data_IF_762609306613
#
_entry.id   IF_762609306613
#
_cell.length_a   1.000
_cell.length_b   1.000
_cell.length_c   1.000
_cell.angle_alpha   90.00
_cell.angle_beta   90.00
_cell.angle_gamma   90.00
#
_symmetry.space_group_name_H-M   'P 1'
#
loop_
_entity.id
_entity.type
_entity.pdbx_description
1 polymer ?
#
# COMPACT_ATOMS: atom_id res chain seq x y z
N UNK A 1 0.33 -2.77 -21.43
CA UNK A 1 0.45 -1.90 -20.04
C UNK A 1 -0.08 -2.10 -19.03
N UNK A 2 0.58 -1.74 -18.17
CA UNK A 2 1.23 -1.92 -16.47
C UNK A 2 -0.55 -1.90 -16.47
N UNK A 3 -0.72 -2.70 -14.79
CA UNK A 3 -1.83 -2.33 -14.18
C UNK A 3 -1.17 -1.62 -12.72
N UNK A 4 -1.68 -0.55 -12.56
CA UNK A 4 -0.65 0.35 -11.42
C UNK A 4 -1.77 0.22 -10.17
N UNK A 5 -2.93 -0.49 -10.25
CA UNK A 5 -3.64 -1.23 -8.85
C UNK A 5 -2.64 -2.34 -8.44
N UNK A 6 -1.47 -3.36 -9.39
CA UNK A 6 -1.36 -4.66 -8.96
C UNK A 6 -0.15 -4.13 -8.12
N UNK A 7 0.36 -3.17 -9.48
CA UNK A 7 1.60 -2.24 -8.70
C UNK A 7 2.09 -1.88 -7.45
N UNK A 8 0.78 -0.78 -6.98
CA UNK A 8 0.40 -0.24 -5.54
C UNK A 8 0.93 -1.16 -4.88
N UNK A 9 -0.51 -2.55 -5.20
CA UNK A 9 -0.57 -3.34 -4.33
C UNK A 9 0.31 -4.27 -3.36
N UNK A 10 1.69 -4.14 -4.99
CA UNK A 10 2.26 -5.63 -4.92
C UNK A 10 3.44 -4.48 -3.74
N UNK A 11 4.00 -3.18 -3.82
CA UNK A 11 4.62 -2.68 -3.15
C UNK A 11 4.18 -2.27 -1.71
N UNK A 12 3.02 -1.81 -1.95
CA UNK A 12 2.49 -1.63 -0.26
C UNK A 12 3.01 -3.44 0.37
N UNK A 13 2.34 -4.27 -0.05
CA UNK A 13 2.98 -5.82 0.55
C UNK A 13 4.18 -5.96 0.97
N UNK A 14 4.71 -5.57 0.03
CA UNK A 14 6.33 -5.68 0.51
C UNK A 14 6.95 -5.02 1.31
N UNK A 15 6.54 -4.45 0.97
CA UNK A 15 7.59 -3.02 2.29
C UNK A 15 7.12 -3.45 3.41
N UNK A 16 5.58 -3.26 3.50
CA UNK A 16 4.90 -3.74 4.99
C UNK A 16 5.63 -5.13 5.45
N UNK A 17 5.74 -6.54 4.38
CA UNK A 17 6.12 -7.60 5.03
C UNK A 17 7.68 -7.35 5.28
N UNK A 18 8.37 -6.39 4.42
CA UNK A 18 9.79 -6.19 5.35
C UNK A 18 10.02 -5.75 6.14
N UNK A 19 9.13 -4.86 6.88
CA UNK A 19 8.94 -4.17 8.51
C UNK A 19 8.05 -4.94 9.38
N UNK A 20 7.78 -6.32 8.85
CA UNK A 20 7.36 -7.29 9.79
C UNK A 20 5.97 -6.38 10.56
N UNK A 21 4.82 -5.90 9.50
CA UNK A 21 4.22 -5.38 10.00
C UNK A 21 2.89 -6.12 9.44
N UNK A 22 1.96 -5.77 9.90
CA UNK A 22 0.43 -6.77 9.60
C UNK A 22 -0.15 -5.69 9.29
N UNK A 23 -1.54 -5.91 8.22
CA UNK A 23 -2.14 -5.75 7.56
C UNK A 23 -2.88 -4.43 8.61
N UNK A 24 -3.27 -4.66 9.93
CA UNK A 24 -3.82 -4.48 10.60
C UNK A 24 -3.33 -3.48 11.15
N UNK A 25 -1.77 -3.03 11.12
CA UNK A 25 -1.65 -2.24 11.94
C UNK A 25 -1.23 -0.98 10.91
N UNK A 26 -1.29 -1.30 9.96
CA UNK A 26 -0.64 -0.26 8.54
C UNK A 26 -2.37 0.20 8.21
N UNK A 27 -3.29 -0.80 8.62
CA UNK A 27 -4.40 0.27 8.32
C UNK A 27 -4.80 0.82 9.38
N UNK A 28 -4.98 0.85 10.51
CA UNK A 28 -4.34 1.35 11.96
C UNK A 28 -3.90 2.88 11.60
N UNK A 29 -2.84 2.73 11.18
CA UNK A 29 -1.80 3.56 11.45
C UNK A 29 -1.93 4.95 10.13
N UNK A 30 -2.74 4.22 9.24
CA UNK A 30 -3.16 4.52 8.32
C UNK A 30 -4.41 5.77 8.40
N UNK A 31 -4.89 5.02 8.99
CA UNK A 31 -6.79 5.68 9.67
C UNK A 31 -7.41 4.86 8.53
N UNK A 32 -7.75 3.73 8.12
CA UNK A 32 -7.94 3.06 6.97
C UNK A 32 -8.46 1.98 7.47
N UNK A 33 -9.59 1.66 6.38
CA UNK A 33 -10.28 0.41 6.65
C UNK A 33 -9.54 -0.94 6.51
N UNK A 34 -9.44 -1.89 7.17
CA UNK A 34 -8.29 -3.39 6.95
C UNK A 34 -9.18 -3.77 5.86
N UNK A 35 -10.34 -4.24 5.09
CA UNK A 35 -10.81 -4.53 4.23
C UNK A 35 -10.04 -3.90 2.78
N UNK A 36 -10.07 -2.34 2.79
CA UNK A 36 -9.83 -1.39 1.99
C UNK A 36 -8.18 -1.45 1.56
N UNK A 37 -7.44 -1.69 2.80
CA UNK A 37 -5.81 -1.78 2.91
C UNK A 37 -5.98 -3.34 2.46
N UNK A 38 -6.69 -4.33 2.41
CA UNK A 38 -6.33 -5.90 2.02
C UNK A 38 -6.81 -5.77 0.56
N UNK A 39 -7.94 -5.21 -0.12
CA UNK A 39 -8.01 -5.13 -1.38
C UNK A 39 -7.33 -4.34 -1.78
N UNK A 40 -6.50 -3.44 -1.61
CA UNK A 40 -5.08 -2.42 -2.14
C UNK A 40 -4.39 -3.57 -2.52
N UNK A 41 -3.49 -4.14 -1.05
CA UNK A 41 -2.43 -5.26 -1.48
C UNK A 41 -2.79 -6.20 -2.64
N UNK A 42 -4.11 -6.77 -2.62
CA UNK A 42 -4.72 -7.70 -3.88
C UNK A 42 -4.83 -7.07 -5.16
N UNK A 43 -4.44 -5.99 -5.66
CA UNK A 43 -4.63 -5.33 -6.48
C UNK A 43 -6.39 -5.00 -6.95
N UNK A 44 -7.20 -5.18 -5.99
CA UNK A 44 -8.88 -4.84 -6.52
C UNK A 44 -9.31 -3.97 -6.10
N UNK A 45 -8.37 -2.63 -5.26
CA UNK A 45 -8.90 -1.29 -5.22
C UNK A 45 -7.97 -0.56 -5.69
N UNK A 46 -8.59 0.75 -6.04
CA UNK A 46 -7.91 1.99 -6.81
C UNK A 46 -7.51 2.23 -5.65
N UNK A 47 -6.83 2.81 -4.80
CA UNK A 47 -6.44 3.75 -4.07
C UNK A 47 -6.71 5.21 -4.30
N UNK A 48 -7.03 6.19 -3.78
CA UNK A 48 -7.00 7.55 -4.08
C UNK A 48 -5.92 7.70 -3.47
N UNK A 49 -5.34 8.97 -3.88
CA UNK A 49 -3.99 9.80 -3.86
C UNK A 49 -3.29 10.33 -2.60
N UNK A 50 -4.98 10.08 -1.64
CA UNK A 50 -4.69 10.45 -0.35
C UNK A 50 -4.43 9.02 0.39
N UNK A 51 -4.72 7.76 0.13
CA UNK A 51 -5.21 7.14 0.67
C UNK A 51 -3.57 6.12 0.29
N UNK A 52 -3.19 6.48 -0.38
CA UNK A 52 -1.41 6.28 -0.71
C UNK A 52 -0.53 6.72 -0.07
N UNK A 53 -0.84 8.40 0.53
CA UNK A 53 -0.21 8.94 0.97
C UNK A 53 -0.05 8.86 2.42
N UNK A 54 -0.98 8.44 3.01
CA UNK A 54 -1.58 8.07 4.24
C UNK A 54 -0.61 6.42 4.54
N UNK A 55 -0.93 5.67 3.65
CA UNK A 55 -0.12 4.40 3.55
C UNK A 55 0.93 4.50 3.68
N UNK A 56 2.12 5.50 2.67
CA UNK A 56 3.78 5.46 2.58
C UNK A 56 3.80 6.07 4.21
N UNK A 57 2.93 6.98 4.77
CA UNK A 57 3.08 7.22 5.78
C UNK A 57 3.21 6.71 6.88
N UNK A 58 2.49 5.61 6.79
CA UNK A 58 2.66 4.46 8.04
C UNK A 58 3.26 3.58 7.96
N UNK A 59 3.96 3.40 6.67
CA UNK A 59 5.40 2.90 6.89
C UNK A 59 6.57 3.34 6.17
N UNK A 60 6.36 4.73 6.33
CA UNK A 60 7.66 5.55 6.94
C UNK A 60 8.53 5.45 5.48
N UNK A 61 8.21 5.75 4.17
CA UNK A 61 8.79 5.68 3.13
C UNK A 61 7.65 6.59 2.70
N UNK A 62 9.14 7.56 1.22
CA UNK A 62 8.30 8.34 0.32
C UNK A 62 7.10 7.50 -0.67
N UNK A 63 6.01 8.49 -0.72
CA UNK A 63 5.04 8.02 -1.72
C UNK A 63 5.31 7.73 -2.86
N UNK A 64 6.39 7.93 -3.65
CA UNK A 64 6.73 7.09 -4.59
C UNK A 64 7.34 5.98 -4.48
N UNK A 65 7.80 5.16 -3.46
CA UNK A 65 8.30 3.82 -3.16
C UNK A 65 7.21 3.33 -3.39
N UNK A 66 5.33 3.61 -3.19
CA UNK A 66 4.32 2.70 -3.41
C UNK A 66 4.46 3.08 -5.24
N UNK A 67 5.15 3.57 -6.08
CA UNK A 67 5.09 3.44 -7.62
C UNK A 67 6.46 2.58 -8.02
N UNK A 68 7.03 2.24 -7.43
CA UNK A 68 7.75 1.57 -8.25
C UNK A 68 7.63 0.15 -8.95
N UNK A 69 8.61 0.35 -10.02
CA UNK A 69 7.80 -0.92 -11.04
C UNK A 69 9.63 -1.64 -10.90
N UNK A 70 9.01 -2.96 -10.31
CA UNK A 70 10.37 -4.33 -10.80
C UNK A 70 10.73 -4.23 -11.57
N UNK A 71 12.07 -4.59 -11.64
CA UNK A 71 12.28 -4.75 -13.07
C UNK A 71 12.35 -6.63 -13.42
#
# INVERSE_FOLDING_TARGET
MADWRVIVGQNVRRIRQAQGLTQERVAFAAELDLTYVGGIERGRRNPSLLAMARIAEALNVPLVELLQQSK
#
